data_IF_710541013432
#
_entry.id   IF_710541013432
#
_cell.length_a   1.000
_cell.length_b   1.000
_cell.length_c   1.000
_cell.angle_alpha   90.00
_cell.angle_beta   90.00
_cell.angle_gamma   90.00
#
_symmetry.space_group_name_H-M   'P 1'
#
loop_
_entity.id
_entity.type
_entity.pdbx_description
1 polymer ?
#
# COMPACT_ATOMS: atom_id res chain seq x y z
N UNK A 1 -15.41 32.31 -4.08
CA UNK A 1 -13.85 32.41 -3.38
C UNK A 1 -13.54 31.18 -2.79
N UNK A 2 -12.04 30.22 -3.46
CA UNK A 2 -11.40 29.43 -2.62
C UNK A 2 -11.62 29.66 -1.02
N UNK A 3 -11.36 28.77 -0.47
CA UNK A 3 -11.12 28.99 1.22
C UNK A 3 -9.91 29.50 1.59
N UNK A 4 -9.62 31.07 1.94
CA UNK A 4 -8.38 31.03 2.74
C UNK A 4 -7.81 30.52 3.37
N UNK A 5 -6.97 29.50 3.55
CA UNK A 5 -6.34 28.43 4.60
C UNK A 5 -5.41 29.68 5.58
N UNK A 6 -5.80 29.65 6.17
CA UNK A 6 -5.16 30.70 7.40
C UNK A 6 -3.71 30.09 7.66
N UNK A 7 -3.15 30.96 8.14
CA UNK A 7 -1.42 30.64 8.53
C UNK A 7 -1.37 29.56 9.47
N UNK A 8 -1.90 29.43 10.75
CA UNK A 8 -2.05 28.05 11.70
C UNK A 8 -2.44 27.12 10.72
N UNK A 9 -3.12 27.04 9.40
CA UNK A 9 -3.76 25.83 8.67
C UNK A 9 -2.38 25.39 7.82
N UNK A 10 -1.42 26.81 7.02
CA UNK A 10 -0.64 26.36 6.23
C UNK A 10 0.41 25.46 7.10
N UNK A 11 0.84 26.06 8.56
CA UNK A 11 1.64 25.28 9.04
C UNK A 11 1.59 23.94 9.57
N UNK A 12 0.34 23.28 9.33
CA UNK A 12 -0.45 21.96 9.93
C UNK A 12 0.30 21.49 8.55
N UNK A 13 -0.45 21.81 7.52
CA UNK A 13 -0.45 21.26 6.36
C UNK A 13 1.42 20.70 6.20
N UNK A 14 1.96 21.78 6.30
CA UNK A 14 3.41 22.01 6.14
C UNK A 14 4.12 20.31 7.12
N UNK A 15 3.84 20.39 8.43
CA UNK A 15 3.93 19.32 9.12
C UNK A 15 3.36 18.44 9.20
N UNK A 16 2.37 17.91 8.09
CA UNK A 16 1.64 16.40 7.64
C UNK A 16 2.41 15.75 6.47
N UNK A 17 2.84 17.35 5.92
CA UNK A 17 3.27 16.18 4.52
C UNK A 17 5.03 16.15 4.85
N UNK A 18 5.47 16.88 6.14
CA UNK A 18 6.64 16.22 6.33
C UNK A 18 6.69 14.71 6.54
N UNK A 19 5.92 14.90 7.97
CA UNK A 19 5.39 13.71 8.29
C UNK A 19 5.04 12.43 7.20
N UNK A 20 4.12 12.71 6.50
CA UNK A 20 4.39 11.69 5.09
C UNK A 20 5.09 11.24 4.55
N UNK A 21 6.10 12.53 4.43
CA UNK A 21 7.38 11.91 3.49
C UNK A 21 8.29 10.49 4.28
N UNK A 22 8.42 11.05 5.63
CA UNK A 22 9.00 10.47 6.49
C UNK A 22 8.25 8.78 6.48
N UNK A 23 7.00 8.91 6.80
CA UNK A 23 6.59 7.42 6.78
C UNK A 23 6.73 6.84 4.92
N UNK A 24 6.35 7.33 4.22
CA UNK A 24 6.66 7.07 2.84
C UNK A 24 8.05 6.33 2.80
N UNK A 25 9.31 7.28 2.97
CA UNK A 25 10.65 6.92 2.82
C UNK A 25 10.94 5.24 4.04
N UNK A 26 10.16 5.36 5.09
CA UNK A 26 10.40 4.21 6.06
C UNK A 26 9.36 2.77 5.06
N UNK A 27 8.78 3.09 3.82
CA UNK A 27 8.36 2.05 2.96
C UNK A 27 8.96 1.23 1.78
N UNK A 28 9.86 0.58 2.12
CA UNK A 28 10.91 -0.09 1.06
C UNK A 28 9.89 -0.46 0.03
N UNK A 29 10.26 -0.14 -1.31
CA UNK A 29 9.68 -0.31 -2.31
C UNK A 29 9.99 -2.17 -2.59
N UNK A 30 11.20 -2.39 -2.22
CA UNK A 30 11.46 -3.36 -2.56
C UNK A 30 11.30 -4.79 -1.89
N UNK A 31 11.16 -5.05 -0.27
CA UNK A 31 10.95 -6.10 0.87
C UNK A 31 9.43 -6.87 0.86
N UNK A 32 8.96 -6.49 -0.07
CA UNK A 32 7.85 -7.24 -0.03
C UNK A 32 6.66 -7.35 0.50
N UNK A 33 7.51 -6.78 1.99
CA UNK A 33 6.39 -6.54 3.55
C UNK A 33 6.18 -4.91 3.05
N UNK A 34 4.24 -5.12 3.87
CA UNK A 34 3.80 -4.28 4.08
C UNK A 34 3.57 -3.89 5.11
N UNK A 35 3.93 -3.07 5.84
CA UNK A 35 4.37 -2.35 7.41
C UNK A 35 3.25 -2.49 7.79
N UNK A 36 2.78 -2.66 9.29
CA UNK A 36 1.41 -2.80 10.13
C UNK A 36 1.15 -0.74 10.10
N UNK A 37 0.29 -0.79 10.52
CA UNK A 37 -0.22 1.06 10.80
C UNK A 37 0.46 1.06 11.89
N UNK A 38 0.43 -0.08 12.63
CA UNK A 38 1.09 0.56 14.23
C UNK A 38 2.71 1.05 13.79
N UNK A 39 3.19 0.32 12.70
CA UNK A 39 4.99 0.46 12.62
C UNK A 39 4.59 1.77 11.93
N UNK A 40 3.88 2.33 11.30
CA UNK A 40 3.76 3.81 10.73
C UNK A 40 3.69 4.89 11.38
N UNK A 41 2.49 4.76 12.51
CA UNK A 41 2.39 5.27 13.53
C UNK A 41 3.75 5.52 14.43
N UNK A 42 4.52 4.42 15.38
CA UNK A 42 5.70 4.55 15.86
C UNK A 42 6.96 4.67 15.40
N UNK A 43 7.03 5.00 13.71
CA UNK A 43 7.74 5.45 13.07
C UNK A 43 7.94 7.25 12.61
N UNK A 44 6.59 7.66 13.05
CA UNK A 44 6.13 8.77 12.73
C UNK A 44 6.21 9.67 13.99
N UNK A 45 6.27 8.87 15.15
CA UNK A 45 6.31 9.38 16.51
C UNK A 45 4.88 10.05 16.82
N UNK A 46 3.43 9.71 15.88
CA UNK A 46 2.35 9.92 16.00
C UNK A 46 1.56 8.94 16.54
N UNK A 47 0.16 9.36 17.30
CA UNK A 47 -1.04 8.91 17.28
C UNK A 47 -1.93 8.46 16.26
N UNK A 48 -2.66 6.99 15.80
CA UNK A 48 -3.09 6.73 14.40
C UNK A 48 -3.83 8.07 14.21
N UNK A 49 -4.68 8.76 15.25
CA UNK A 49 -5.48 9.63 14.73
C UNK A 49 -5.13 10.55 13.98
N UNK A 50 -3.74 10.64 14.46
CA UNK A 50 -3.15 12.26 14.06
C UNK A 50 -2.70 11.54 12.27
N UNK A 51 -1.80 10.25 12.37
CA UNK A 51 -1.63 10.14 11.25
C UNK A 51 -2.89 9.92 10.29
N UNK A 52 -4.31 9.45 10.74
CA UNK A 52 -5.01 9.29 10.05
C UNK A 52 -5.66 10.56 9.12
N UNK A 53 -5.40 11.82 10.00
CA UNK A 53 -5.83 13.01 10.04
C UNK A 53 -4.80 12.97 9.08
N UNK A 54 -3.50 13.28 8.96
CA UNK A 54 -2.88 13.41 7.90
C UNK A 54 -2.73 12.85 7.06
N UNK A 55 -2.97 11.85 6.74
CA UNK A 55 -3.62 10.88 5.18
C UNK A 55 -4.82 11.25 4.75
N UNK A 56 -5.38 11.85 5.34
CA UNK A 56 -6.63 12.07 4.34
C UNK A 56 -6.63 13.96 4.34
N UNK A 57 -6.28 14.62 5.10
CA UNK A 57 -5.49 16.05 4.74
C UNK A 57 -4.68 15.60 3.75
N UNK A 58 -3.85 14.98 2.97
CA UNK A 58 -3.21 15.10 1.83
C UNK A 58 -2.92 13.94 1.15
N UNK A 59 -3.55 12.97 1.10
CA UNK A 59 -3.49 11.78 -0.19
C UNK A 59 -5.16 11.73 -0.30
N UNK A 60 -6.05 12.46 0.58
CA UNK A 60 -7.51 12.19 0.49
C UNK A 60 -8.36 10.98 1.07
N UNK A 61 -7.42 10.05 1.46
CA UNK A 61 -7.49 8.61 1.97
C UNK A 61 -6.61 8.12 3.45
N UNK A 62 -7.36 7.16 3.61
CA UNK A 62 -6.83 6.70 4.80
C UNK A 62 -5.68 5.72 4.79
N UNK A 63 -4.93 5.71 6.05
CA UNK A 63 -3.61 5.26 5.85
C UNK A 63 -3.60 3.46 5.73
N UNK A 64 -4.92 2.85 6.39
CA UNK A 64 -5.03 1.58 6.10
C UNK A 64 -5.77 1.64 4.75
N UNK A 65 -6.42 1.97 3.91
CA UNK A 65 -6.63 2.25 2.50
C UNK A 65 -5.43 2.27 1.26
N UNK A 66 -4.31 3.04 1.79
CA UNK A 66 -3.30 3.39 1.19
C UNK A 66 -2.40 2.11 0.86
N UNK A 67 -2.41 1.30 2.72
CA UNK A 67 -1.42 0.43 2.86
C UNK A 67 -1.98 -1.03 2.04
N UNK A 68 -3.58 -0.98 2.11
CA UNK A 68 -4.21 -2.30 1.12
C UNK A 68 -3.77 -2.11 -0.31
N UNK A 69 -3.76 -0.58 -0.88
CA UNK A 69 -3.63 -0.38 -2.24
C UNK A 69 -1.77 -1.02 -2.48
N UNK A 70 -1.28 -0.54 -1.79
CA UNK A 70 -0.05 -0.36 -1.90
C UNK A 70 0.84 -2.10 -1.90
N UNK A 71 0.09 -2.42 -1.11
CA UNK A 71 0.36 -4.28 -0.58
C UNK A 71 -0.86 -4.82 -1.88
N UNK A 72 -1.57 -4.83 -2.84
CA UNK A 72 -2.19 -5.01 -4.15
C UNK A 72 -0.94 -4.48 -5.12
N UNK A 73 -0.17 -3.52 -5.13
CA UNK A 73 0.25 -3.13 -6.20
C UNK A 73 1.88 -4.26 -6.36
N UNK A 74 2.34 -4.43 -4.99
CA UNK A 74 3.83 -5.06 -4.86
C UNK A 74 3.31 -6.82 -5.14
N UNK A 75 2.13 -7.10 -4.91
CA UNK A 75 1.69 -8.39 -5.15
C UNK A 75 1.98 -8.43 -6.53
N UNK A 76 0.81 -7.72 -7.35
CA UNK A 76 0.79 -7.55 -8.77
C UNK A 76 2.59 -7.53 -9.55
N UNK A 77 3.32 -6.46 -9.05
CA UNK A 77 4.94 -6.49 -9.30
C UNK A 77 5.29 -7.92 -8.98
N UNK A 78 4.93 -8.67 -8.03
CA UNK A 78 5.93 -10.01 -7.74
C UNK A 78 5.08 -11.03 -8.67
N UNK A 79 3.71 -11.10 -8.87
CA UNK A 79 3.57 -12.40 -9.42
C UNK A 79 3.88 -11.87 -11.15
N UNK A 80 4.07 -10.80 -11.81
CA UNK A 80 4.75 -10.62 -12.78
C UNK A 80 5.93 -10.96 -13.23
N UNK A 81 6.77 -11.08 -12.26
CA UNK A 81 8.59 -11.45 -12.25
C UNK A 81 8.12 -12.99 -12.13
N UNK A 82 7.60 -13.68 -11.36
CA UNK A 82 7.16 -15.03 -10.86
C UNK A 82 7.65 -16.07 -11.65
N UNK A 83 8.30 -17.58 -12.03
CA UNK A 83 7.83 -18.35 -12.66
C UNK A 83 6.90 -19.10 -12.20
N UNK A 84 6.14 -19.22 -13.06
CA UNK A 84 4.92 -20.15 -13.41
C UNK A 84 4.78 -21.72 -12.11
N UNK A 85 5.87 -22.24 -13.00
CA UNK A 85 6.66 -23.28 -12.83
C UNK A 85 6.74 -24.07 -11.38
N UNK A 86 7.20 -22.60 -11.00
CA UNK A 86 7.99 -23.03 -9.16
C UNK A 86 6.87 -22.28 -7.87
N UNK A 87 6.20 -20.78 -8.66
CA UNK A 87 5.34 -20.42 -7.56
C UNK A 87 3.72 -20.32 -8.02
N UNK A 88 3.21 -19.96 -7.24
CA UNK A 88 1.33 -20.18 -7.09
C UNK A 88 0.89 -18.72 -6.58
N UNK A 89 -0.16 -18.42 -7.04
CA UNK A 89 -0.58 -16.98 -6.77
C UNK A 89 -0.91 -17.13 -5.10
N UNK A 90 -0.73 -18.26 -4.09
CA UNK A 90 -1.66 -18.49 -3.13
C UNK A 90 0.46 -18.39 -1.96
N UNK A 91 0.84 -19.14 -2.77
CA UNK A 91 2.32 -18.45 -2.07
C UNK A 91 2.82 -17.36 -1.88
N UNK A 92 2.99 -17.06 -3.11
CA UNK A 92 3.17 -15.24 -3.16
C UNK A 92 2.05 -14.36 -2.28
N UNK A 93 1.13 -14.89 -2.22
CA UNK A 93 -0.20 -13.98 -1.84
C UNK A 93 0.39 -14.00 0.06
N UNK A 94 0.66 -15.18 0.37
CA UNK A 94 1.47 -15.86 1.93
C UNK A 94 2.38 -14.50 2.34
N UNK A 95 3.33 -14.25 1.48
CA UNK A 95 4.89 -13.49 0.92
C UNK A 95 4.25 -12.28 1.66
N UNK A 96 3.11 -11.61 0.77
CA UNK A 96 2.84 -10.26 1.55
C UNK A 96 1.37 -10.46 2.39
N UNK A 97 1.45 -11.12 3.45
CA UNK A 97 0.94 -11.94 4.29
C UNK A 97 -0.87 -11.79 4.12
N UNK A 98 -1.22 -12.22 2.80
CA UNK A 98 -2.76 -12.43 2.90
C UNK A 98 -2.94 -13.73 3.02
N UNK A 99 -4.32 -13.94 3.89
CA UNK A 99 -4.20 -15.41 4.38
C UNK A 99 -5.63 -15.82 4.04
N UNK A 100 -6.03 -14.79 3.31
CA UNK A 100 -7.51 -15.48 3.00
C UNK A 100 -7.15 -15.11 1.08
N UNK A 101 -6.88 -16.21 0.44
CA UNK A 101 -6.96 -16.32 -1.61
C UNK A 101 -7.93 -15.10 -1.89
N UNK A 102 -9.28 -15.49 -1.69
CA UNK A 102 -10.50 -15.04 -2.50
C UNK A 102 -10.80 -14.44 -1.89
N UNK A 103 -11.16 -13.43 -0.76
CA UNK A 103 -10.88 -12.18 -0.79
C UNK A 103 -9.99 -11.29 -1.02
N UNK A 104 -8.91 -11.53 -1.06
CA UNK A 104 -7.87 -10.81 -1.64
C UNK A 104 -7.68 -10.71 -3.19
N UNK A 105 -8.00 -11.59 -3.91
CA UNK A 105 -8.64 -12.26 -5.39
C UNK A 105 -9.82 -11.59 -5.92
N UNK A 106 -10.35 -11.35 -4.75
CA UNK A 106 -11.50 -10.33 -5.33
C UNK A 106 -11.14 -8.87 -5.37
N UNK A 107 -10.35 -8.50 -4.23
CA UNK A 107 -9.82 -7.30 -4.19
C UNK A 107 -8.82 -6.10 -5.30
N UNK A 108 -8.09 -7.55 -5.66
CA UNK A 108 -7.16 -7.12 -6.64
C UNK A 108 -7.79 -7.38 -8.10
N UNK A 109 -8.87 -8.00 -8.29
CA UNK A 109 -9.47 -7.83 -9.19
C UNK A 109 -10.32 -6.42 -9.90
N UNK A 110 -10.85 -6.19 -8.33
CA UNK A 110 -11.76 -5.07 -8.29
C UNK A 110 -11.06 -3.55 -8.36
N UNK A 111 -9.17 -3.59 -8.34
CA UNK A 111 -8.45 -2.60 -8.69
C UNK A 111 -7.78 -2.60 -9.93
N UNK A 112 -7.82 -3.92 -10.56
CA UNK A 112 -7.45 -3.91 -11.45
C UNK A 112 -7.86 -4.66 -12.96
N UNK A 113 -8.94 -4.84 -12.45
CA UNK A 113 -9.90 -5.46 -13.58
C UNK A 113 -9.34 -7.20 -14.14
N UNK A 114 -8.40 -8.01 -13.43
CA UNK A 114 -7.86 -8.97 -13.98
C UNK A 114 -7.75 -9.80 -12.47
N UNK A 115 -7.54 -11.16 -12.77
CA UNK A 115 -7.53 -11.77 -11.55
C UNK A 115 -5.84 -12.12 -11.42
N UNK A 116 -5.12 -12.33 -9.81
CA UNK A 116 -3.78 -12.65 -9.94
C UNK A 116 -3.15 -13.54 -10.54
N UNK A 117 -4.16 -14.78 -11.31
CA UNK A 117 -3.90 -16.23 -11.59
C UNK A 117 -3.59 -15.44 -13.50
N UNK A 118 -4.26 -14.71 -13.61
CA UNK A 118 -4.04 -14.41 -15.09
C UNK A 118 -3.12 -13.30 -15.23
N UNK A 119 -2.17 -12.34 -13.91
CA UNK A 119 -1.16 -11.72 -13.92
C UNK A 119 -0.09 -12.84 -13.60
N UNK A 120 -0.01 -14.09 -13.15
CA UNK A 120 0.86 -14.95 -12.90
C UNK A 120 1.20 -15.34 -14.09
N UNK A 121 0.28 -15.81 -15.36
CA UNK A 121 0.30 -16.34 -16.46
C UNK A 121 0.64 -15.55 -17.12
N UNK A 122 0.64 -14.36 -17.92
CA UNK A 122 1.43 -13.32 -18.08
C UNK A 122 2.86 -13.02 -17.74
N UNK A 123 3.18 -13.23 -16.69
CA UNK A 123 4.54 -13.50 -15.62
C UNK A 123 5.52 -14.65 -16.73
N UNK A 124 6.86 -14.35 -16.64
CA UNK A 124 8.14 -15.51 -17.16
C UNK A 124 7.48 -16.72 -17.19
N UNK A 125 7.13 -17.29 -18.89
CA UNK A 125 7.30 -18.68 -18.84
C UNK A 125 8.51 -19.18 -18.93
N UNK A 126 8.94 -20.13 -18.20
CA UNK A 126 10.21 -20.56 -17.99
C UNK A 126 10.85 -21.39 -19.74
N UNK A 127 11.65 -20.83 -20.37
CA UNK A 127 12.44 -20.80 -21.62
C UNK A 127 13.09 -21.88 -21.14
#
# INVERSE_FOLDING_TARGET
MPPRITPRQRARQTSYEAMLRQVLELLPITTGRTPRLSELCRAAGVSERTLRTAFIATLGMAPTRYLRLRRLHLLRAALAVADQSHASVATIAVRFGYTDCGRMAAAYHALFGEFPSATLQRGVSGD
#
